data_IF_205571026718
#
_entry.id   IF_205571026718
#
_cell.length_a   1.000
_cell.length_b   1.000
_cell.length_c   1.000
_cell.angle_alpha   90.00
_cell.angle_beta   90.00
_cell.angle_gamma   90.00
#
_symmetry.space_group_name_H-M   'P 1'
#
loop_
_entity.id
_entity.type
_entity.pdbx_description
1 polymer ?
#
# COMPACT_ATOMS: atom_id res chain seq x y z
N UNK A 1 26.80 50.37 -50.08
CA UNK A 1 27.38 49.41 -49.15
C UNK A 1 26.70 49.60 -47.47
N UNK A 2 25.76 47.91 -47.47
CA UNK A 2 26.25 46.43 -47.39
C UNK A 2 26.84 46.73 -45.80
N UNK A 3 26.64 46.16 -45.00
CA UNK A 3 26.05 45.10 -44.25
C UNK A 3 24.54 44.73 -43.53
N UNK A 4 23.82 44.02 -43.62
CA UNK A 4 23.13 43.46 -42.30
C UNK A 4 24.06 42.00 -42.01
N UNK A 5 23.94 41.37 -40.42
CA UNK A 5 24.03 40.83 -40.57
C UNK A 5 23.10 40.26 -39.09
N UNK A 6 22.08 39.77 -39.62
CA UNK A 6 21.72 38.67 -39.23
C UNK A 6 22.69 37.32 -38.67
N UNK A 7 22.94 37.56 -37.23
CA UNK A 7 23.66 35.68 -36.52
C UNK A 7 21.89 35.35 -35.35
N UNK A 8 21.29 34.64 -35.73
CA UNK A 8 20.50 33.21 -35.05
C UNK A 8 20.85 33.75 -34.05
N UNK A 9 20.42 33.76 -32.54
CA UNK A 9 19.90 32.25 -32.36
C UNK A 9 20.23 31.25 -32.24
N UNK A 10 20.46 30.10 -31.02
CA UNK A 10 20.11 29.33 -30.89
C UNK A 10 20.67 28.75 -29.95
N UNK A 11 21.32 29.03 -28.96
CA UNK A 11 21.64 28.70 -27.05
C UNK A 11 20.27 27.74 -27.27
N UNK A 12 19.73 26.26 -27.84
CA UNK A 12 19.21 25.78 -26.85
C UNK A 12 19.66 24.21 -27.29
N UNK A 13 20.33 23.86 -25.73
CA UNK A 13 21.01 22.86 -26.16
C UNK A 13 20.50 21.11 -26.77
N UNK A 14 21.39 20.89 -27.65
CA UNK A 14 20.85 19.77 -28.12
C UNK A 14 20.89 18.56 -26.72
N UNK A 15 19.89 18.55 -26.75
CA UNK A 15 19.35 16.74 -26.08
C UNK A 15 20.27 15.85 -26.66
N UNK A 16 21.00 14.86 -26.19
CA UNK A 16 21.36 14.18 -26.95
C UNK A 16 20.48 12.85 -27.43
N UNK A 17 20.83 12.35 -28.54
CA UNK A 17 19.42 11.10 -28.68
C UNK A 17 19.25 10.11 -27.66
N UNK A 18 20.16 9.80 -26.60
CA UNK A 18 20.19 9.23 -25.42
C UNK A 18 19.19 10.11 -24.61
N UNK A 19 19.44 10.77 -24.24
CA UNK A 19 18.09 11.49 -23.50
C UNK A 19 16.82 11.66 -24.09
N UNK A 20 17.10 11.49 -25.57
CA UNK A 20 15.47 11.92 -26.37
C UNK A 20 14.54 10.48 -26.42
N UNK A 21 15.72 9.29 -26.88
CA UNK A 21 15.06 8.03 -26.17
C UNK A 21 14.78 7.80 -24.64
N UNK A 22 15.44 8.36 -24.02
CA UNK A 22 14.83 7.71 -22.75
C UNK A 22 13.93 8.73 -22.21
N UNK A 23 13.34 9.92 -22.86
CA UNK A 23 12.13 10.19 -22.16
C UNK A 23 11.35 10.06 -22.83
N UNK A 24 11.02 9.76 -24.31
CA UNK A 24 10.39 8.52 -25.13
C UNK A 24 9.69 7.74 -24.35
N UNK A 25 10.92 6.43 -23.80
CA UNK A 25 10.45 5.68 -22.97
C UNK A 25 9.87 5.86 -22.00
N UNK A 26 10.24 6.88 -21.26
CA UNK A 26 10.01 7.38 -19.75
C UNK A 26 7.86 7.88 -20.36
N UNK A 27 7.96 8.32 -21.50
CA UNK A 27 6.75 9.05 -21.93
C UNK A 27 5.76 7.57 -22.15
N UNK A 28 5.90 6.50 -23.07
CA UNK A 28 5.68 5.27 -22.95
C UNK A 28 4.91 4.73 -21.73
N UNK A 29 6.05 4.64 -21.10
CA UNK A 29 6.03 4.00 -20.12
C UNK A 29 4.96 4.91 -18.94
N UNK A 30 4.46 5.68 -19.05
CA UNK A 30 3.86 6.64 -18.11
C UNK A 30 2.83 6.57 -18.71
N UNK A 31 2.45 6.13 -20.09
CA UNK A 31 1.16 6.36 -20.92
C UNK A 31 0.18 5.36 -20.87
N UNK A 32 1.20 3.70 -20.51
CA UNK A 32 1.10 2.43 -20.44
C UNK A 32 0.31 2.24 -18.82
N UNK A 33 1.18 2.95 -18.04
CA UNK A 33 0.71 2.95 -16.49
C UNK A 33 -0.88 3.53 -16.68
N UNK A 34 -0.62 4.84 -17.15
CA UNK A 34 -2.12 5.40 -17.11
C UNK A 34 -3.47 4.59 -17.44
N UNK A 35 -3.21 3.79 -18.82
CA UNK A 35 -4.40 2.55 -19.40
C UNK A 35 -4.46 1.94 -18.28
N UNK A 36 -3.56 1.16 -17.31
CA UNK A 36 -3.62 0.16 -16.35
C UNK A 36 -4.63 1.05 -14.98
N UNK A 37 -4.43 1.84 -14.57
CA UNK A 37 -4.42 2.88 -13.95
C UNK A 37 -6.19 3.06 -14.00
N UNK A 38 -6.71 3.01 -15.21
CA UNK A 38 -8.08 3.46 -16.28
C UNK A 38 -8.46 2.67 -15.80
N UNK A 39 -8.50 0.72 -16.18
CA UNK A 39 -9.11 -0.43 -15.81
C UNK A 39 -9.56 -0.50 -14.64
N UNK A 40 -8.14 -0.31 -13.65
CA UNK A 40 -8.25 -0.45 -12.12
C UNK A 40 -9.77 0.56 -11.73
N UNK A 41 -9.55 1.62 -12.30
CA UNK A 41 -10.40 2.50 -11.90
C UNK A 41 -12.44 2.10 -12.43
N UNK A 42 -12.29 1.34 -13.84
CA UNK A 42 -13.49 0.79 -14.41
C UNK A 42 -13.48 -0.68 -13.24
N UNK A 43 -12.85 -1.16 -13.11
CA UNK A 43 -12.85 -2.30 -12.22
C UNK A 43 -13.68 -2.13 -10.77
N UNK A 44 -13.16 -0.98 -10.19
CA UNK A 44 -13.48 -0.84 -9.03
C UNK A 44 -14.98 -0.03 -8.77
N UNK A 45 -15.47 0.71 -10.25
CA UNK A 45 -16.53 1.39 -10.57
C UNK A 45 -17.79 -0.35 -10.46
N UNK A 46 -17.52 -0.85 -11.12
CA UNK A 46 -18.29 -2.28 -11.57
C UNK A 46 -18.43 -3.08 -9.92
N UNK A 47 -17.79 -2.76 -9.48
CA UNK A 47 -17.72 -3.51 -7.77
C UNK A 47 -18.37 -3.10 -7.12
N UNK A 48 -18.71 -1.71 -6.63
CA UNK A 48 -19.27 -0.67 -6.40
C UNK A 48 -20.82 -0.78 -6.90
N UNK A 49 -20.97 -1.13 -8.12
CA UNK A 49 -22.63 -0.94 -9.10
C UNK A 49 -22.88 -2.31 -8.48
N UNK A 50 -22.53 -3.66 -7.95
CA UNK A 50 -22.73 -4.96 -7.98
C UNK A 50 -22.78 -5.04 -6.34
N UNK A 51 -22.64 -3.84 -5.64
CA UNK A 51 -22.98 -3.84 -4.31
C UNK A 51 -21.54 -4.72 -3.55
N UNK A 52 -20.58 -4.76 -4.11
CA UNK A 52 -19.01 -5.95 -3.61
C UNK A 52 -18.85 -4.96 -3.18
N UNK A 53 -18.41 -5.25 -1.69
CA UNK A 53 -17.72 -4.63 -0.29
C UNK A 53 -16.28 -4.33 -1.34
N UNK A 54 -15.72 -5.30 -1.98
CA UNK A 54 -13.88 -4.99 -2.31
C UNK A 54 -13.83 -3.85 -3.51
N UNK A 55 -15.00 -3.27 -4.14
CA UNK A 55 -15.30 -1.99 -4.44
C UNK A 55 -14.71 -0.79 -4.15
N UNK A 56 -15.74 -1.04 -2.67
CA UNK A 56 -15.36 0.21 -1.99
C UNK A 56 -14.13 -0.12 -0.77
N UNK A 57 -12.93 -1.02 -1.12
CA UNK A 57 -12.15 -1.49 -0.59
C UNK A 57 -10.83 -0.61 -1.13
N UNK A 58 -11.13 -1.14 -2.37
CA UNK A 58 -10.35 -0.58 -3.75
C UNK A 58 -10.19 0.79 -3.72
N UNK A 59 -11.12 1.50 -3.64
CA UNK A 59 -11.61 2.91 -3.83
C UNK A 59 -10.86 3.61 -2.70
N UNK A 60 -11.01 2.90 -1.40
CA UNK A 60 -10.05 3.57 -0.19
C UNK A 60 -8.59 3.25 -0.31
N UNK A 61 -8.22 2.05 -0.62
CA UNK A 61 -6.82 1.60 -0.63
C UNK A 61 -6.29 2.45 -1.98
N UNK A 62 -6.86 2.79 -2.97
CA UNK A 62 -6.25 3.68 -4.20
C UNK A 62 -6.41 5.12 -4.02
N UNK A 63 -6.90 5.43 -3.00
CA UNK A 63 -6.42 6.94 -1.96
C UNK A 63 -5.70 6.99 -1.14
N UNK A 64 -5.82 6.08 -0.60
CA UNK A 64 -4.14 5.72 0.58
C UNK A 64 -3.08 5.56 -0.40
N UNK A 65 -2.81 4.36 -1.02
CA UNK A 65 -1.43 4.51 -1.92
C UNK A 65 -1.13 6.15 -3.10
N UNK A 66 -2.66 6.69 -3.08
CA UNK A 66 -1.97 8.47 -3.50
C UNK A 66 -2.08 8.62 -5.48
N UNK A 67 -2.82 7.13 -6.17
CA UNK A 67 -2.73 6.93 -7.42
C UNK A 67 -4.52 7.44 -7.81
N UNK A 68 -5.09 7.12 -6.90
CA UNK A 68 -6.33 7.95 -6.59
C UNK A 68 -6.46 9.24 -5.25
N UNK A 69 -6.69 10.45 -6.20
CA UNK A 69 -6.56 11.74 -5.40
C UNK A 69 -8.14 12.10 -5.17
N UNK A 70 -9.06 11.47 -5.06
CA UNK A 70 -10.19 12.06 -5.28
C UNK A 70 -10.48 12.84 -3.33
N UNK A 71 -9.89 12.22 -2.13
CA UNK A 71 -9.52 12.36 -1.06
C UNK A 71 -8.09 12.14 -0.58
N UNK A 72 -7.92 13.53 0.05
CA UNK A 72 -6.52 13.62 0.61
C UNK A 72 -6.18 13.04 2.28
N UNK A 73 -7.16 14.02 2.82
CA UNK A 73 -7.53 13.96 4.54
C UNK A 73 -6.97 12.84 4.91
N UNK A 74 -5.94 12.21 5.64
CA UNK A 74 -5.89 10.99 6.53
C UNK A 74 -7.14 10.16 6.96
N UNK A 75 -8.07 11.27 7.77
CA UNK A 75 -9.25 10.90 8.61
C UNK A 75 -10.10 10.67 7.67
N UNK A 76 -10.35 10.89 6.26
CA UNK A 76 -11.66 10.98 5.07
C UNK A 76 -11.00 9.62 4.68
N UNK A 77 -9.49 9.44 4.38
CA UNK A 77 -9.45 7.72 4.00
C UNK A 77 -9.60 6.59 4.53
N UNK A 78 -9.25 6.58 5.95
CA UNK A 78 -9.55 6.36 7.23
C UNK A 78 -11.18 5.69 7.25
N UNK A 79 -12.02 6.58 6.53
CA UNK A 79 -14.00 6.48 6.80
C UNK A 79 -13.81 6.10 6.02
N UNK A 80 -13.35 5.58 4.74
CA UNK A 80 -13.62 4.98 3.32
C UNK A 80 -13.30 3.18 3.92
N UNK A 81 -12.38 3.10 4.77
CA UNK A 81 -11.83 1.59 4.29
C UNK A 81 -12.56 1.37 6.06
N UNK A 82 -13.13 2.09 6.88
CA UNK A 82 -14.32 1.72 8.00
C UNK A 82 -15.65 1.33 7.21
N UNK A 83 -15.90 2.21 6.32
CA UNK A 83 -17.36 2.17 5.38
C UNK A 83 -17.00 0.45 4.76
N UNK A 84 -16.05 0.19 4.03
CA UNK A 84 -15.82 -0.77 3.37
C UNK A 84 -16.02 -2.51 4.71
N UNK A 85 -15.74 -2.20 5.60
CA UNK A 85 -15.06 -3.58 6.62
C UNK A 85 -16.37 -3.27 7.18
N UNK A 86 -17.05 -1.99 7.36
CA UNK A 86 -18.72 -2.06 7.75
C UNK A 86 -19.56 -2.81 6.43
N UNK A 87 -19.13 -3.09 5.68
CA UNK A 87 -20.00 -3.57 4.69
C UNK A 87 -19.06 -5.40 4.20
N UNK A 88 -18.51 -5.39 5.05
CA UNK A 88 -17.96 -6.82 4.75
C UNK A 88 -16.81 -6.88 3.96
N UNK A 89 -15.83 -6.24 4.06
CA UNK A 89 -14.69 -6.64 3.08
C UNK A 89 -13.80 -6.76 4.33
N UNK A 90 -13.01 -8.08 4.64
CA UNK A 90 -12.07 -8.73 5.51
C UNK A 90 -10.73 -8.01 5.30
N UNK A 91 -10.62 -7.77 3.65
CA UNK A 91 -8.86 -6.76 3.51
C UNK A 91 -9.17 -5.16 4.62
N UNK A 92 -10.28 -4.62 4.27
CA UNK A 92 -10.66 -3.32 5.03
C UNK A 92 -10.49 -3.27 6.55
N UNK A 93 -10.92 -4.59 6.81
CA UNK A 93 -11.20 -5.00 8.21
C UNK A 93 -9.76 -5.33 9.07
N UNK A 94 -8.76 -6.21 7.60
CA UNK A 94 -7.45 -6.26 8.25
C UNK A 94 -6.26 -4.85 7.87
N UNK A 95 -6.74 -3.75 7.30
CA UNK A 95 -5.73 -3.11 7.22
C UNK A 95 -6.37 -1.70 8.12
N UNK A 96 -7.40 -1.60 8.95
CA UNK A 96 -7.51 -0.92 9.98
C UNK A 96 -7.04 -1.66 11.35
N UNK A 97 -6.89 -2.89 11.64
CA UNK A 97 -6.71 -3.44 12.89
C UNK A 97 -4.94 -3.30 12.47
N UNK A 98 -4.24 -3.15 11.40
CA UNK A 98 -2.96 -3.30 11.17
C UNK A 98 -2.87 -1.85 11.45
N UNK A 99 -3.09 -0.67 10.87
CA UNK A 99 -3.36 0.62 11.43
C UNK A 99 -2.62 0.75 12.75
N UNK A 100 -4.12 0.38 13.50
CA UNK A 100 -3.96 0.35 15.36
C UNK A 100 -2.86 -0.17 15.50
N UNK A 101 -1.86 -1.30 15.11
CA UNK A 101 -0.77 -1.85 15.48
C UNK A 101 0.00 -1.17 15.12
N UNK A 102 0.85 -0.58 14.35
CA UNK A 102 1.85 0.49 13.38
C UNK A 102 1.71 1.86 14.16
N UNK A 103 0.59 2.41 14.31
CA UNK A 103 0.27 4.02 14.75
C UNK A 103 0.49 4.84 13.52
N UNK A 104 -0.26 4.05 12.38
CA UNK A 104 0.03 4.75 11.13
C UNK A 104 -1.01 5.74 10.92
N UNK A 105 -0.18 6.65 10.03
CA UNK A 105 -1.48 7.84 9.69
C UNK A 105 -2.86 7.62 8.62
N UNK A 106 -2.01 6.28 8.17
CA UNK A 106 -3.16 5.54 6.98
C UNK A 106 -3.17 4.39 7.03
N UNK A 107 -4.55 3.50 6.52
CA UNK A 107 -4.68 1.92 6.29
C UNK A 107 -3.87 1.54 5.47
N UNK A 108 -3.10 0.83 4.97
CA UNK A 108 -2.67 0.04 3.89
C UNK A 108 -1.58 0.82 3.35
N UNK A 109 -0.20 1.15 4.19
CA UNK A 109 1.11 1.57 3.82
C UNK A 109 2.26 0.08 4.06
N UNK A 110 1.73 -0.60 3.17
CA UNK A 110 2.44 -1.61 3.52
C UNK A 110 4.04 -2.02 3.30
N UNK A 111 4.48 -0.80 2.90
CA UNK A 111 5.81 -0.56 2.82
C UNK A 111 6.88 0.06 3.64
N UNK A 112 6.44 0.44 4.57
CA UNK A 112 7.08 0.75 5.98
C UNK A 112 6.88 -0.36 7.11
N UNK A 113 7.92 -0.77 8.38
CA UNK A 113 7.75 -1.53 8.85
C UNK A 113 6.61 -1.37 10.08
N UNK A 114 6.03 -2.52 10.10
CA UNK A 114 4.87 -2.01 10.97
C UNK A 114 5.15 -2.78 12.26
N UNK A 115 5.80 -1.69 13.13
CA UNK A 115 6.49 -2.71 14.55
C UNK A 115 5.77 -1.34 15.49
N UNK A 116 5.50 -1.94 16.78
CA UNK A 116 5.10 -1.01 18.18
C UNK A 116 5.42 0.32 17.99
N UNK A 117 4.64 1.07 17.97
CA UNK A 117 4.79 2.61 17.94
C UNK A 117 5.30 2.84 19.44
N UNK A 118 5.25 3.90 20.33
CA UNK A 118 5.33 4.32 21.06
C UNK A 118 4.44 4.26 22.29
N UNK A 119 3.27 3.57 22.22
CA UNK A 119 2.23 3.20 22.85
C UNK A 119 2.35 1.61 22.48
N UNK A 120 2.59 0.97 23.92
CA UNK A 120 2.91 -0.67 23.29
C UNK A 120 1.11 -0.92 23.66
N UNK A 121 0.45 -0.41 24.40
CA UNK A 121 -1.02 -0.77 24.65
C UNK A 121 -1.73 -0.91 23.58
N UNK A 122 -1.80 0.34 22.10
CA UNK A 122 -2.16 0.32 21.49
C UNK A 122 -1.45 -1.28 20.28
N UNK A 123 -0.52 -1.20 20.41
CA UNK A 123 0.16 -2.48 19.43
C UNK A 123 -0.54 -3.63 20.13
N UNK A 124 -0.82 -4.21 21.08
CA UNK A 124 -1.37 -4.98 22.19
C UNK A 124 -2.96 -5.13 21.75
N UNK A 125 -3.53 -3.81 21.90
CA UNK A 125 -5.17 -3.74 21.19
C UNK A 125 -5.16 -4.03 19.96
N UNK A 126 -3.94 -3.75 18.51
CA UNK A 126 -4.00 -3.89 17.65
C UNK A 126 -4.28 -5.24 17.56
N UNK A 127 -2.63 -5.84 17.94
CA UNK A 127 -2.33 -7.40 18.10
C UNK A 127 -3.62 -8.77 18.09
N UNK A 128 -4.42 -7.88 19.10
CA UNK A 128 -5.88 -8.45 19.55
C UNK A 128 -6.96 -9.02 18.67
N UNK A 129 -7.03 -7.44 18.40
CA UNK A 129 -8.18 -7.72 17.01
C UNK A 129 -7.51 -8.26 15.63
N UNK A 130 -6.33 -8.07 15.14
CA UNK A 130 -5.96 -8.63 13.65
C UNK A 130 -5.60 -9.92 13.77
N UNK A 131 -5.16 -10.51 15.06
CA UNK A 131 -4.75 -12.05 15.18
C UNK A 131 -5.81 -13.08 14.44
N UNK A 132 -7.44 -12.82 15.28
CA UNK A 132 -8.29 -13.49 14.53
C UNK A 132 -9.23 -12.70 13.46
N UNK A 133 -8.27 -11.81 12.18
CA UNK A 133 -8.54 -11.89 11.01
C UNK A 133 -7.72 -12.69 10.23
N UNK A 134 -6.47 -12.60 10.75
CA UNK A 134 -5.51 -13.52 10.04
C UNK A 134 -5.46 -14.68 9.92
N UNK A 135 -6.40 -15.34 11.24
CA UNK A 135 -6.66 -16.86 11.03
C UNK A 135 -7.85 -16.85 10.01
N UNK A 136 -8.42 -16.19 9.67
CA UNK A 136 -9.47 -16.18 8.58
C UNK A 136 -8.99 -15.52 7.18
N UNK A 137 -8.81 -15.07 7.03
CA UNK A 137 -8.10 -14.79 6.18
C UNK A 137 -6.18 -13.83 6.14
N UNK A 138 -5.43 -14.46 5.37
CA UNK A 138 -4.03 -14.22 6.27
C UNK A 138 -2.79 -13.42 5.21
N UNK A 139 -3.70 -13.26 3.88
CA UNK A 139 -3.19 -11.89 3.30
C UNK A 139 -4.86 -10.78 2.95
N UNK A 140 -3.89 -9.69 2.32
CA UNK A 140 -4.95 -8.60 1.67
C UNK A 140 -5.14 -8.11 0.33
N UNK A 141 -5.60 -7.88 -0.03
CA UNK A 141 -5.28 -7.79 -1.97
C UNK A 141 -5.12 -6.35 -2.22
N UNK A 142 -4.29 -6.32 -2.94
CA UNK A 142 -4.58 -4.70 -3.84
C UNK A 142 -4.26 -4.77 -5.29
N UNK A 143 -4.65 -3.41 -5.98
CA UNK A 143 -5.02 -3.26 -7.05
C UNK A 143 -2.98 -2.67 -7.87
N UNK A 144 -2.63 -3.25 -8.49
CA UNK A 144 -1.40 -3.21 -8.48
C UNK A 144 -1.15 -3.21 -10.47
N UNK A 145 -0.77 -1.92 -11.04
CA UNK A 145 -0.12 -2.29 -12.41
C UNK A 145 1.00 -2.43 -12.65
N UNK A 146 1.48 -3.69 -13.36
CA UNK A 146 2.65 -4.08 -13.68
C UNK A 146 3.12 -4.40 -14.88
N UNK A 147 4.16 -3.75 -15.57
CA UNK A 147 4.33 -3.31 -16.76
C UNK A 147 2.84 -2.85 -17.76
N UNK A 148 2.53 -1.78 -16.92
CA UNK A 148 1.36 -1.10 -17.20
C UNK A 148 0.44 -2.02 -17.73
N UNK A 149 0.02 -3.38 -16.97
CA UNK A 149 -1.16 -4.36 -16.90
C UNK A 149 -1.60 -4.02 -15.48
N UNK A 150 -3.05 -3.86 -15.57
CA UNK A 150 -3.71 -3.93 -13.89
C UNK A 150 -3.88 -5.70 -13.61
N UNK A 151 -3.72 -5.94 -12.55
CA UNK A 151 -3.59 -7.26 -11.92
C UNK A 151 -3.95 -6.79 -10.49
N UNK A 152 -4.72 -7.84 -9.94
CA UNK A 152 -4.99 -8.36 -8.44
C UNK A 152 -3.72 -8.97 -7.69
N UNK A 153 -2.75 -8.30 -6.77
CA UNK A 153 -2.02 -8.75 -6.05
C UNK A 153 -1.93 -9.43 -4.42
N UNK A 154 -1.29 -10.29 -3.75
CA UNK A 154 -1.88 -11.03 -2.14
C UNK A 154 -0.72 -10.21 -1.28
N UNK A 155 -0.80 -9.78 -0.62
CA UNK A 155 0.13 -9.41 0.66
C UNK A 155 -0.10 -10.23 1.88
N UNK A 156 0.63 -10.86 2.43
CA UNK A 156 0.46 -11.95 3.21
C UNK A 156 0.91 -10.42 4.39
N UNK A 157 0.01 -10.50 5.67
CA UNK A 157 0.08 -9.16 6.22
C UNK A 157 0.80 -9.80 8.01
N UNK A 158 1.47 -11.00 8.25
CA UNK A 158 1.74 -12.21 9.01
C UNK A 158 3.18 -11.10 9.34
N UNK A 159 3.91 -11.20 7.92
CA UNK A 159 5.01 -10.75 7.78
C UNK A 159 5.89 -9.42 8.75
N UNK A 160 4.69 -7.96 8.79
CA UNK A 160 4.65 -7.02 8.74
C UNK A 160 5.04 -7.23 10.88
N UNK A 161 4.96 -8.29 10.71
CA UNK A 161 4.42 -8.18 12.54
C UNK A 161 5.49 -9.26 13.25
N UNK A 162 5.98 -10.84 12.43
CA UNK A 162 6.51 -11.57 13.52
C UNK A 162 7.96 -11.23 13.90
N UNK A 163 8.73 -10.57 12.34
CA UNK A 163 10.20 -9.87 12.83
C UNK A 163 10.12 -8.91 13.56
N UNK A 164 9.19 -8.09 14.32
CA UNK A 164 9.34 -7.51 15.43
C UNK A 164 9.56 -8.37 17.03
N UNK A 165 8.75 -9.13 16.90
CA UNK A 165 9.12 -10.63 17.58
C UNK A 165 10.34 -11.07 17.88
N UNK A 166 10.94 -11.16 17.05
CA UNK A 166 12.29 -11.85 16.64
C UNK A 166 13.34 -10.85 16.93
N UNK A 167 13.52 -9.87 15.94
CA UNK A 167 14.25 -9.08 15.84
C UNK A 167 14.60 -7.96 17.99
N UNK A 168 13.19 -8.21 18.26
CA UNK A 168 12.81 -7.33 19.54
C UNK A 168 12.88 -5.95 19.39
N UNK A 169 11.95 -5.33 20.32
CA UNK A 169 10.65 -4.20 20.09
C UNK A 169 11.71 -3.57 21.73
N UNK A 170 11.94 -2.24 21.58
CA UNK A 170 11.95 -1.57 22.83
C UNK A 170 10.20 -1.08 23.68
N UNK A 171 10.54 -1.18 24.89
CA UNK A 171 9.72 -0.50 25.68
C UNK A 171 10.44 0.73 26.62
N UNK A 172 9.77 2.13 26.95
CA UNK A 172 10.34 3.01 27.47
C UNK A 172 9.81 2.51 29.15
N UNK A 173 11.15 2.51 29.38
CA UNK A 173 10.70 2.72 31.08
C UNK A 173 10.09 3.93 31.63
N UNK A 174 10.12 4.07 33.08
CA UNK A 174 9.65 4.97 33.60
C UNK A 174 10.86 6.20 34.14
N UNK A 175 11.75 5.76 34.30
CA UNK A 175 13.37 5.86 34.71
C UNK A 175 13.68 6.90 33.07
N UNK A 176 13.59 7.02 32.05
CA UNK A 176 13.93 6.87 30.74
C UNK A 176 14.89 5.98 30.13
N UNK A 177 14.81 4.82 30.59
CA UNK A 177 15.46 3.80 30.01
C UNK A 177 14.99 3.22 29.08
N UNK A 178 15.57 2.29 28.37
CA UNK A 178 14.73 1.21 27.20
C UNK A 178 14.89 0.09 27.54
N UNK A 179 14.01 -1.01 27.24
CA UNK A 179 14.45 -2.61 27.50
C UNK A 179 13.87 -3.30 26.29
N UNK A 180 14.97 -4.21 25.19
CA UNK A 180 14.53 -4.81 24.38
C UNK A 180 13.82 -5.83 24.93
N UNK A 181 12.57 -5.89 24.38
CA UNK A 181 11.65 -7.02 24.15
C UNK A 181 11.47 -7.91 23.03
N UNK A 182 11.72 -9.47 23.15
CA UNK A 182 11.40 -10.14 22.02
C UNK A 182 10.42 -11.14 22.94
N UNK A 183 10.56 -11.85 21.88
CA UNK A 183 8.75 -12.77 22.40
C UNK A 183 8.97 -14.20 21.69
N UNK A 184 9.68 -15.18 21.74
CA UNK A 184 10.24 -16.28 20.74
C UNK A 184 8.59 -16.58 20.65
N UNK A 185 7.47 -16.88 21.51
CA UNK A 185 6.46 -17.94 21.64
C UNK A 185 5.19 -16.91 20.69
N UNK A 186 5.12 -15.96 20.43
CA UNK A 186 5.09 -14.62 20.12
C UNK A 186 5.08 -15.04 18.18
N UNK A 187 6.26 -14.72 18.38
CA UNK A 187 6.99 -15.45 17.28
C UNK A 187 6.38 -16.19 16.43
N UNK A 188 6.48 -17.56 17.04
CA UNK A 188 6.28 -18.85 16.45
C UNK A 188 4.56 -18.87 15.81
N UNK A 189 3.91 -17.70 16.81
CA UNK A 189 2.23 -17.92 16.12
C UNK A 189 2.35 -17.21 14.99
N UNK A 190 3.05 -15.65 14.83
CA UNK A 190 2.95 -15.00 13.75
C UNK A 190 3.17 -16.02 12.72
N UNK A 191 4.79 -16.22 12.85
CA UNK A 191 5.69 -16.71 12.04
C UNK A 191 4.96 -17.67 10.91
N UNK A 192 4.46 -18.60 11.52
CA UNK A 192 3.12 -19.92 11.45
C UNK A 192 2.20 -19.35 10.33
N UNK A 193 1.62 -18.19 10.54
CA UNK A 193 0.40 -17.59 10.28
C UNK A 193 1.02 -17.23 8.90
N UNK A 194 2.12 -16.23 8.69
CA UNK A 194 3.16 -15.90 7.61
C UNK A 194 3.31 -17.03 6.47
N UNK A 195 4.01 -17.70 7.28
CA UNK A 195 4.37 -19.01 6.29
C UNK A 195 3.39 -20.40 5.92
N UNK A 196 2.38 -20.45 6.19
CA UNK A 196 0.55 -20.95 6.17
C UNK A 196 0.31 -20.41 5.37
N UNK A 197 0.97 -19.13 4.89
CA UNK A 197 0.01 -18.31 3.66
C UNK A 197 -0.43 -19.11 3.17
N UNK A 198 -1.92 -19.48 2.53
CA UNK A 198 -1.72 -19.55 0.54
C UNK A 198 -1.57 -18.30 0.02
N UNK A 199 -0.54 -17.67 -1.01
CA UNK A 199 -0.34 -16.72 -2.03
C UNK A 199 -1.38 -17.35 -3.26
N UNK A 200 -2.41 -16.60 -3.78
CA UNK A 200 -2.54 -16.82 -4.83
C UNK A 200 -2.06 -16.07 -6.20
N UNK A 201 -1.65 -16.97 -7.21
CA UNK A 201 -1.69 -16.45 -8.48
C UNK A 201 -2.20 -15.13 -8.78
N UNK A 202 -1.31 -14.28 -9.02
CA UNK A 202 -1.99 -12.94 -9.06
C UNK A 202 -3.28 -12.90 -10.19
N UNK A 203 -4.80 -11.95 -10.15
CA UNK A 203 -5.40 -12.40 -11.48
C UNK A 203 -4.74 -11.08 -12.13
N UNK A 204 -5.47 -11.04 -13.54
CA UNK A 204 -5.20 -10.01 -14.79
C UNK A 204 -6.68 -9.40 -14.45
N UNK A 205 -6.68 -8.02 -14.13
CA UNK A 205 -7.83 -7.56 -14.36
C UNK A 205 -8.26 -7.16 -15.83
N UNK A 206 -9.39 -6.98 -16.00
CA UNK A 206 -9.83 -7.70 -17.74
C UNK A 206 -10.89 -5.67 -17.97
N UNK A 207 -10.07 -5.41 -19.19
CA UNK A 207 -11.12 -4.13 -19.26
C UNK A 207 -12.55 -4.32 -19.19
#
# INVERSE_FOLDING_TARGET
>A
MAWASCASLLLSGCMTAANIAQNLDNKARVSETQQGITVLRAHISKLQAAGDPLGDYYYALGNSDGWIKDVSDPKAITALFEKAAAKGSMDAKILLALQLVSDDALPGRLDYGHGPGKDLNKWEQGLAKLLPLLQQQCSVRRLVVDEGRAKTAYYPIAYEIWPHFRNGYYQYNADGTRTLLKDPERQKIWEKLDRSCPIPEFEWVKP
#
